data_IF_567546032141
#
_entry.id   IF_567546032141
#
_cell.length_a   1.000
_cell.length_b   1.000
_cell.length_c   1.000
_cell.angle_alpha   90.00
_cell.angle_beta   90.00
_cell.angle_gamma   90.00
#
_symmetry.space_group_name_H-M   'P 1'
#
loop_
_entity.id
_entity.type
_entity.pdbx_description
1 polymer ?
#
# COMPACT_ATOMS: atom_id res chain seq x y z
N UNK A 1 -8.32 13.17 -25.07
CA UNK A 1 -8.14 13.59 -23.95
C UNK A 1 -7.71 12.56 -23.15
N UNK A 2 -6.32 12.66 -22.90
CA UNK A 2 -5.79 11.24 -21.81
C UNK A 2 -6.97 11.43 -20.43
N UNK A 3 -7.58 10.03 -20.34
CA UNK A 3 -7.92 9.84 -18.78
C UNK A 3 -6.99 9.97 -17.92
N UNK A 4 -6.63 11.29 -16.93
CA UNK A 4 -5.46 10.96 -15.91
C UNK A 4 -6.54 10.09 -14.91
N UNK A 5 -5.82 9.04 -14.88
CA UNK A 5 -5.97 7.62 -14.33
C UNK A 5 -5.63 7.91 -12.72
N UNK A 6 -6.90 8.00 -12.02
CA UNK A 6 -7.10 8.80 -10.41
C UNK A 6 -5.93 7.81 -9.86
N UNK A 7 -5.13 8.85 -9.56
CA UNK A 7 -4.33 7.72 -8.39
C UNK A 7 -4.25 8.80 -6.80
N UNK A 8 -4.13 8.00 -6.00
CA UNK A 8 -3.85 8.24 -4.68
C UNK A 8 -2.35 7.94 -4.05
N UNK A 9 -1.63 9.03 -3.36
CA UNK A 9 -0.77 8.43 -2.58
C UNK A 9 -0.90 8.64 -1.03
N UNK A 10 0.07 7.52 -0.60
CA UNK A 10 0.07 7.74 1.13
C UNK A 10 0.18 7.10 2.06
N UNK A 11 -0.34 6.44 3.14
CA UNK A 11 0.67 5.24 4.02
C UNK A 11 -0.86 4.24 4.33
N UNK A 12 -0.47 3.55 4.09
CA UNK A 12 -1.29 2.38 4.72
C UNK A 12 -1.14 2.00 6.28
N UNK A 13 -2.51 2.52 6.54
CA UNK A 13 -2.73 2.27 7.58
C UNK A 13 -3.42 1.02 8.23
N UNK A 14 -3.71 0.11 7.15
CA UNK A 14 -5.33 -0.87 7.44
C UNK A 14 -4.63 -2.16 6.34
N UNK A 15 -4.27 -3.08 6.24
CA UNK A 15 -4.39 -4.44 5.21
C UNK A 15 -4.76 -5.52 6.04
N UNK A 16 -5.90 -5.74 5.60
CA UNK A 16 -6.89 -7.30 5.68
C UNK A 16 -7.86 -7.32 4.77
N UNK A 17 -8.19 -8.53 4.68
CA UNK A 17 -9.60 -9.13 4.07
C UNK A 17 -9.22 -9.13 2.36
N UNK A 18 -9.81 -8.65 1.73
CA UNK A 18 -9.25 -7.82 0.23
C UNK A 18 -9.05 -6.65 -0.16
N UNK A 19 -8.71 -5.69 0.44
CA UNK A 19 -8.47 -4.41 0.43
C UNK A 19 -7.41 -3.93 1.59
N UNK A 20 -6.90 -2.32 1.32
CA UNK A 20 -5.79 -1.80 2.19
C UNK A 20 -6.77 -0.17 2.42
N UNK A 21 -6.64 0.49 3.44
CA UNK A 21 -7.05 1.75 3.73
C UNK A 21 -5.24 2.39 4.05
N UNK A 22 -5.48 3.21 2.98
CA UNK A 22 -4.41 4.39 2.53
C UNK A 22 -4.73 5.66 3.35
N UNK A 23 -3.98 6.47 4.13
CA UNK A 23 -3.98 7.85 4.63
C UNK A 23 -3.00 8.60 3.66
N UNK A 24 -3.67 9.81 3.41
CA UNK A 24 -2.36 10.60 2.91
C UNK A 24 -2.59 11.62 3.71
N UNK A 25 -1.45 12.20 3.63
CA UNK A 25 -0.38 13.69 3.92
C UNK A 25 -1.62 14.86 4.53
N UNK A 26 -2.99 14.88 4.33
CA UNK A 26 -4.17 15.58 4.74
C UNK A 26 -4.95 14.94 5.87
N UNK A 27 -4.56 13.38 6.29
CA UNK A 27 -4.88 12.66 6.93
C UNK A 27 -6.36 12.23 6.52
N UNK A 28 -6.61 12.20 5.24
CA UNK A 28 -7.81 11.72 4.81
C UNK A 28 -7.36 9.94 4.62
N UNK A 29 -8.28 9.17 5.14
CA UNK A 29 -7.94 7.57 5.00
C UNK A 29 -9.31 7.43 4.07
N UNK A 30 -8.55 6.53 2.95
CA UNK A 30 -9.27 5.69 1.53
C UNK A 30 -9.16 4.37 1.62
N UNK A 31 -10.27 4.04 1.66
CA UNK A 31 -10.54 2.34 1.49
C UNK A 31 -10.26 1.71 -0.23
N UNK A 32 -9.17 0.87 0.02
CA UNK A 32 -8.52 0.19 -1.47
C UNK A 32 -9.49 -0.92 -1.65
N UNK A 33 -10.17 -1.40 -2.81
CA UNK A 33 -9.93 -2.86 -3.03
C UNK A 33 -8.94 -3.57 -3.92
N UNK A 34 -8.63 -4.63 -3.47
CA UNK A 34 -7.21 -5.13 -4.49
C UNK A 34 -8.26 -6.32 -4.94
N UNK A 35 -8.20 -6.41 -6.64
CA UNK A 35 -8.96 -7.08 -7.17
C UNK A 35 -8.01 -8.41 -7.87
N UNK A 36 -7.89 -9.06 -8.25
CA UNK A 36 -7.37 -10.37 -8.72
C UNK A 36 -6.77 -9.70 -10.03
N UNK A 37 -6.82 -8.68 -10.35
CA UNK A 37 -6.29 -8.09 -11.73
C UNK A 37 -5.51 -6.86 -11.34
N UNK A 38 -5.29 -6.45 -9.79
CA UNK A 38 -4.42 -5.83 -9.54
C UNK A 38 -2.94 -6.10 -9.40
N UNK A 39 -2.61 -4.42 -9.80
CA UNK A 39 -0.70 -5.56 -10.38
C UNK A 39 -0.08 -4.54 -8.88
N UNK A 40 0.84 -5.44 -7.65
CA UNK A 40 1.62 -4.33 -7.08
C UNK A 40 2.95 -4.61 -7.08
N UNK A 41 3.31 -3.56 -7.34
CA UNK A 41 5.06 -3.18 -7.51
C UNK A 41 5.85 -2.81 -6.34
N UNK A 42 7.01 -3.02 -6.67
CA UNK A 42 7.58 -2.45 -5.14
C UNK A 42 9.13 -1.72 -6.26
N UNK A 43 9.17 -0.80 -6.48
CA UNK A 43 10.26 -0.19 -7.03
C UNK A 43 10.48 -0.76 -8.45
N UNK A 44 9.64 -0.59 -9.19
CA UNK A 44 8.78 -0.96 -10.95
C UNK A 44 9.03 -2.36 -10.73
N UNK A 45 9.13 -3.04 -9.21
CA UNK A 45 9.24 -4.94 -9.56
C UNK A 45 7.87 -5.19 -9.03
N UNK A 46 7.16 -6.58 -9.41
CA UNK A 46 5.83 -7.31 -8.82
C UNK A 46 6.47 -8.02 -7.77
N UNK A 47 5.53 -7.63 -6.71
CA UNK A 47 5.74 -8.09 -5.37
C UNK A 47 4.63 -9.01 -5.33
N UNK A 48 4.68 -9.85 -4.15
CA UNK A 48 3.39 -10.26 -3.24
C UNK A 48 2.38 -9.36 -2.48
N UNK A 49 1.14 -9.70 -2.28
CA UNK A 49 0.68 -8.54 -1.63
C UNK A 49 0.90 -8.80 -0.16
N UNK A 50 1.09 -9.65 0.49
CA UNK A 50 1.77 -9.80 1.37
C UNK A 50 2.63 -8.51 1.82
N UNK A 51 3.03 -7.95 0.98
CA UNK A 51 4.51 -6.84 0.99
C UNK A 51 3.49 -5.19 1.42
N UNK A 52 2.14 -5.37 1.34
CA UNK A 52 1.43 -3.96 1.49
C UNK A 52 1.09 -4.14 2.72
N UNK A 53 1.81 -3.89 3.84
CA UNK A 53 1.15 -3.99 5.01
C UNK A 53 1.16 -2.67 5.80
N UNK A 54 1.27 -2.11 7.04
CA UNK A 54 0.81 -1.27 7.69
C UNK A 54 1.91 -0.38 7.91
N UNK A 55 2.06 0.95 7.38
CA UNK A 55 3.25 1.83 7.64
C UNK A 55 4.39 1.91 6.43
N UNK A 56 3.61 1.39 5.43
CA UNK A 56 4.11 1.21 3.77
C UNK A 56 3.71 2.68 3.52
N UNK A 57 4.46 3.04 2.70
CA UNK A 57 4.28 4.43 1.58
C UNK A 57 3.43 3.72 0.36
N UNK A 58 2.46 4.08 -0.47
CA UNK A 58 2.13 3.38 -1.45
C UNK A 58 1.51 4.58 -2.15
N UNK A 59 1.58 4.28 -3.65
CA UNK A 59 0.88 5.39 -4.70
C UNK A 59 -0.08 3.86 -5.54
N UNK A 60 -1.17 4.55 -5.16
CA UNK A 60 -2.41 3.55 -5.84
C UNK A 60 -3.03 4.20 -6.91
N UNK A 61 -2.99 3.70 -8.33
CA UNK A 61 -3.74 4.09 -9.20
C UNK A 61 -4.95 3.24 -8.96
N UNK A 62 -6.76 3.98 -8.77
CA UNK A 62 -7.44 3.42 -8.81
C UNK A 62 -8.59 3.51 -10.01
N UNK A 63 -9.47 2.82 -10.38
CA UNK A 63 -10.71 2.93 -10.84
C UNK A 63 -12.13 3.31 -9.87
N UNK A 64 -12.75 3.84 -10.33
CA UNK A 64 -14.32 3.64 -8.91
C UNK A 64 -15.02 2.97 -10.48
N UNK A 65 -15.63 2.24 -9.37
CA UNK A 65 -16.56 1.10 -10.04
C UNK A 65 -18.01 0.85 -9.36
N UNK A 66 -19.41 1.88 -9.35
CA UNK A 66 -20.17 1.11 -8.55
C UNK A 66 -19.55 2.10 -7.38
N UNK A 67 -19.00 3.01 -7.26
CA UNK A 67 -19.32 3.89 -6.07
C UNK A 67 -18.01 2.89 -4.86
N UNK A 68 -17.36 2.07 -5.88
CA UNK A 68 -15.91 1.40 -4.63
C UNK A 68 -14.73 1.53 -5.54
N UNK A 69 -13.55 2.18 -4.24
CA UNK A 69 -12.36 2.44 -5.06
C UNK A 69 -11.67 1.31 -5.42
N UNK A 70 -11.23 0.44 -6.78
CA UNK A 70 -10.46 -0.69 -6.92
C UNK A 70 -9.28 -0.51 -7.78
N UNK A 71 -8.30 -0.20 -6.67
CA UNK A 71 -6.77 -0.29 -6.93
C UNK A 71 -6.70 -1.24 -7.90
N UNK A 72 -5.83 -0.69 -9.05
CA UNK A 72 -5.27 -0.98 -10.59
C UNK A 72 -3.69 -1.56 -10.45
N UNK A 73 -3.28 -0.45 -10.01
CA UNK A 73 -1.69 -0.84 -9.83
C UNK A 73 -1.25 0.16 -8.17
N UNK A 74 -0.71 -0.43 -7.85
CA UNK A 74 -0.31 -0.23 -6.20
C UNK A 74 1.59 -0.18 -6.26
N UNK A 75 2.29 0.98 -6.89
CA UNK A 75 3.31 0.72 -6.14
C UNK A 75 3.97 1.37 -4.62
N UNK A 76 4.78 0.20 -4.43
CA UNK A 76 5.31 0.63 -3.00
C UNK A 76 6.60 1.41 -2.86
N UNK A 77 6.81 2.30 -2.16
CA UNK A 77 7.74 3.04 -2.15
C UNK A 77 8.77 2.27 -1.11
N UNK A 78 9.65 1.98 -1.22
CA UNK A 78 10.62 1.34 -0.23
C UNK A 78 11.01 2.71 0.51
N UNK A 79 9.81 3.81 1.30
CA UNK A 79 10.47 4.65 2.20
C UNK A 79 10.09 3.77 3.73
N UNK A 80 11.66 3.53 3.83
CA UNK A 80 12.31 3.05 5.11
C UNK A 80 10.96 2.69 6.15
N UNK A 81 10.10 1.55 6.72
CA UNK A 81 9.79 1.39 7.79
C UNK A 81 10.55 1.66 8.82
N UNK A 82 10.68 2.98 9.10
CA UNK A 82 11.45 3.36 10.47
C UNK A 82 10.25 3.22 11.78
N UNK A 83 10.10 1.99 12.09
CA UNK A 83 10.40 1.41 12.96
C UNK A 83 10.65 0.37 13.71
N UNK A 84 12.04 0.29 14.42
CA UNK A 84 12.18 0.36 15.38
C UNK A 84 11.34 -1.71 16.11
N UNK A 85 11.46 -2.44 14.93
CA UNK A 85 10.72 -3.47 14.95
C UNK A 85 11.77 -4.64 14.58
N UNK A 86 12.70 -4.20 15.13
CA UNK A 86 14.29 -4.94 15.85
C UNK A 86 13.83 -5.16 17.22
N UNK A 87 12.77 -5.87 17.13
CA UNK A 87 13.09 -6.63 18.55
C UNK A 87 14.13 -6.88 19.32
N UNK A 88 15.16 -6.31 19.23
CA UNK A 88 15.78 -6.71 20.30
C UNK A 88 16.70 -7.91 19.89
N UNK A 89 17.77 -8.07 19.56
CA UNK A 89 18.92 -8.93 19.49
C UNK A 89 18.79 -10.28 20.38
N UNK A 90 18.70 -11.15 19.66
CA UNK A 90 20.19 -12.45 19.48
C UNK A 90 21.23 -11.80 19.37
N UNK A 91 22.62 -13.21 20.42
CA UNK A 91 21.86 -13.96 21.60
C UNK A 91 23.15 -13.56 22.67
N UNK A 92 23.03 -13.47 23.72
CA UNK A 92 23.71 -13.57 24.46
C UNK A 92 24.08 -15.00 25.52
N UNK A 93 25.21 -15.33 25.03
CA UNK A 93 26.04 -16.43 25.50
C UNK A 93 26.57 -16.05 26.94
N UNK A 94 26.45 -16.57 28.15
CA UNK A 94 27.82 -17.22 28.92
C UNK A 94 27.45 -18.43 30.15
#
# INVERSE_FOLDING_TARGET
MPLETPDFYGTVTMAEGQGFTVRDDDGVERPFVVAPTTRILRDGKRVARAQLHEGVQVHTTYGERLGTWVATDVEIYSGTPSRDLTAAAAPAKR
#
